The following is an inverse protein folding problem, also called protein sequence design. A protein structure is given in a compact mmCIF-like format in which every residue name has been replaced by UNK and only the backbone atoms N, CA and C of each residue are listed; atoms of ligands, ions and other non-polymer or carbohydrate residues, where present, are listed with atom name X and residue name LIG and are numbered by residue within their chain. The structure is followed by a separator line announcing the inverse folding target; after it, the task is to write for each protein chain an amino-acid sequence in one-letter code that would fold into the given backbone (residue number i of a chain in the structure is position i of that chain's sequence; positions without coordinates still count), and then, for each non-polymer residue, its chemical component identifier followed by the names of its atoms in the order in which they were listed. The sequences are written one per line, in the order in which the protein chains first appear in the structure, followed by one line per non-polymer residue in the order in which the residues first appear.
data_IF_037320346391
#
_entry.id   IF_037320346391
#
_cell.length_a   1.000
_cell.length_b   1.000
_cell.length_c   1.000
_cell.angle_alpha   90.00
_cell.angle_beta   90.00
_cell.angle_gamma   90.00
#
_symmetry.space_group_name_H-M   'P 1'
#
loop_
_entity.id
_entity.type
_entity.pdbx_description
1 polymer ?
#
# COMPACT_ATOMS: atom_id res chain seq x y z
N UNK A 1 -20.43 -10.20 -10.21
CA UNK A 1 -19.70 -8.60 -9.38
C UNK A 1 -20.05 -8.71 -7.60
N UNK A 2 -21.15 -8.98 -7.77
CA UNK A 2 -21.09 -9.36 -5.79
C UNK A 2 -19.86 -10.53 -5.57
N UNK A 3 -19.89 -11.53 -5.79
CA UNK A 3 -19.40 -12.65 -5.72
C UNK A 3 -17.57 -12.21 -5.66
N UNK A 4 -16.89 -11.49 -6.72
CA UNK A 4 -16.29 -10.88 -6.86
C UNK A 4 -15.83 -9.94 -5.48
N UNK A 5 -16.39 -9.30 -5.32
CA UNK A 5 -16.31 -8.14 -4.27
C UNK A 5 -16.30 -8.72 -2.92
N UNK A 6 -17.13 -9.71 -2.43
CA UNK A 6 -17.18 -10.55 -1.15
C UNK A 6 -15.13 -11.24 -1.35
N UNK A 7 -14.98 -12.11 -2.09
CA UNK A 7 -13.89 -13.07 -2.39
C UNK A 7 -12.86 -11.55 -2.27
N UNK A 8 -12.97 -9.96 -2.26
CA UNK A 8 -12.02 -9.17 -2.57
C UNK A 8 -11.99 -9.42 -0.64
N UNK A 9 -12.67 -8.74 -0.16
CA UNK A 9 -13.32 -8.42 0.86
C UNK A 9 -12.50 -9.37 1.99
N UNK A 10 -12.90 -10.96 1.57
CA UNK A 10 -11.94 -11.62 2.52
C UNK A 10 -10.86 -12.19 2.15
N UNK A 11 -10.29 -11.56 1.12
CA UNK A 11 -8.87 -11.50 1.03
C UNK A 11 -8.17 -10.43 1.50
N UNK A 12 -8.74 -9.31 1.41
CA UNK A 12 -8.05 -8.58 2.44
C UNK A 12 -8.29 -8.56 4.15
N UNK A 13 -8.68 -9.04 4.44
CA UNK A 13 -9.14 -9.51 5.95
C UNK A 13 -8.11 -10.85 6.07
N UNK A 14 -7.88 -11.55 5.29
CA UNK A 14 -6.99 -12.66 5.25
C UNK A 14 -5.39 -11.53 5.14
N UNK A 15 -5.35 -10.77 4.37
CA UNK A 15 -4.15 -9.91 4.50
C UNK A 15 -3.80 -9.06 5.35
N UNK A 16 -5.12 -8.87 6.30
CA UNK A 16 -4.95 -8.23 7.43
C UNK A 16 -4.86 -8.91 8.91
N UNK A 17 -5.18 -10.26 8.56
CA UNK A 17 -5.02 -11.47 9.70
C UNK A 17 -3.42 -11.81 9.69
N UNK A 18 -2.65 -12.04 8.77
CA UNK A 18 -1.65 -12.22 8.45
C UNK A 18 -0.66 -11.28 8.40
N UNK A 19 -0.68 -10.24 8.08
CA UNK A 19 0.27 -9.16 8.01
C UNK A 19 0.41 -7.89 9.51
N UNK A 20 -0.94 -8.10 9.89
CA UNK A 20 -1.36 -7.52 11.63
C UNK A 20 -0.49 -6.34 11.27
N UNK A 21 -0.86 -5.23 10.60
CA UNK A 21 -0.73 -4.15 10.64
C UNK A 21 -0.81 -3.63 11.66
N UNK A 22 0.37 -3.22 12.66
CA UNK A 22 0.11 -1.99 13.43
C UNK A 22 1.18 -0.81 13.69
N UNK A 23 0.66 0.25 14.67
CA UNK A 23 1.41 1.20 14.37
C UNK A 23 2.61 1.31 14.81
N UNK A 24 3.47 0.48 15.56
CA UNK A 24 4.68 -0.12 15.76
C UNK A 24 5.53 -0.72 14.80
N UNK A 25 4.63 -1.30 13.88
CA UNK A 25 4.96 -1.89 12.80
C UNK A 25 5.32 -1.87 10.89
N UNK A 26 5.55 -0.25 11.19
CA UNK A 26 5.21 0.52 9.63
C UNK A 26 5.57 -0.04 8.40
N UNK A 27 6.50 -1.15 8.03
CA UNK A 27 6.60 -1.76 6.84
C UNK A 27 5.31 -2.87 6.96
N UNK A 28 5.21 -3.44 7.80
CA UNK A 28 3.75 -3.98 8.28
C UNK A 28 2.49 -3.33 7.64
N UNK A 29 2.26 -1.98 7.86
CA UNK A 29 1.42 -1.30 7.79
C UNK A 29 1.30 -0.74 6.46
N UNK A 30 2.64 -0.39 5.98
CA UNK A 30 2.97 0.17 4.14
C UNK A 30 2.27 -1.16 3.12
N UNK A 31 3.29 -2.36 3.55
CA UNK A 31 2.94 -3.49 3.00
C UNK A 31 1.41 -3.71 2.90
N UNK A 32 0.37 -3.74 4.01
CA UNK A 32 -1.11 -3.81 3.38
C UNK A 32 -1.51 -2.59 3.15
N UNK A 33 -1.34 -1.30 2.87
CA UNK A 33 -2.27 -0.16 2.35
C UNK A 33 -1.79 -0.45 0.76
N UNK A 34 -0.14 -1.52 0.73
CA UNK A 34 -0.67 -1.46 -0.86
C UNK A 34 -1.08 -2.68 -1.34
N UNK A 35 -0.79 -3.31 -0.92
CA UNK A 35 -1.28 -5.28 -1.18
C UNK A 35 -3.05 -5.02 -1.13
N UNK A 36 -3.24 -4.44 -0.09
CA UNK A 36 -5.03 -4.51 -0.17
C UNK A 36 -5.91 -3.75 -1.83
N UNK A 37 -5.13 -2.83 -2.21
CA UNK A 37 -5.81 -1.99 -3.30
C UNK A 37 -5.39 -3.00 -4.37
N UNK A 38 -4.43 -3.34 -4.97
CA UNK A 38 -3.86 -4.33 -5.59
C UNK A 38 -4.60 -5.52 -5.66
N UNK A 39 -4.56 -6.15 -4.86
CA UNK A 39 -5.91 -7.57 -4.41
C UNK A 39 -7.12 -7.40 -4.87
N UNK A 40 -7.37 -6.01 -4.67
CA UNK A 40 -8.84 -5.53 -4.86
C UNK A 40 -9.10 -5.10 -6.24
N UNK A 41 -8.31 -4.59 -6.60
CA UNK A 41 -8.51 -4.66 -8.16
C UNK A 41 -8.32 -4.94 -9.04
N UNK A 42 -7.09 -6.29 -8.32
CA UNK A 42 -7.07 -7.38 -9.50
C UNK A 42 -8.11 -7.91 -9.43
N UNK A 43 -8.68 -8.31 -8.16
CA UNK A 43 -10.24 -9.50 -8.37
C UNK A 43 -11.29 -8.92 -8.81
N UNK A 44 -11.54 -7.36 -9.04
CA UNK A 44 -12.46 -6.88 -9.87
C UNK A 44 -11.89 -6.34 -11.32
N UNK A 45 -11.12 -7.02 -11.92
CA UNK A 45 -10.57 -6.54 -13.37
C UNK A 45 -10.45 -8.08 -13.89
N UNK A 46 -10.09 -9.13 -13.21
CA UNK A 46 -10.28 -10.56 -13.59
C UNK A 46 -11.91 -11.08 -13.39
N UNK A 47 -12.84 -10.70 -12.44
CA UNK A 47 -14.16 -10.53 -12.67
C UNK A 47 -15.06 -9.88 -14.00
N UNK A 48 -14.42 -8.21 -13.60
CA UNK A 48 -14.94 -7.68 -15.13
C UNK A 48 -14.57 -8.33 -16.51
N UNK A 49 -13.69 -8.84 -17.08
CA UNK A 49 -12.95 -9.15 -17.93
C UNK A 49 -13.97 -10.74 -18.26
N UNK A 50 -13.88 -11.50 -16.94
CA UNK A 50 -14.36 -12.81 -17.01
C UNK A 50 -16.18 -13.07 -17.49
N UNK A 51 -16.89 -11.54 -17.02
CA UNK A 51 -18.42 -11.09 -17.42
C UNK A 51 -19.10 -10.34 -18.50
N UNK A 52 -17.82 -9.62 -18.75
CA UNK A 52 -18.30 -8.49 -19.61
C UNK A 52 -18.55 -9.08 -20.91
N UNK A 53 -19.61 -8.82 -21.73
CA UNK A 53 -19.91 -9.35 -23.10
C UNK A 53 -19.12 -8.82 -24.11
N UNK A 54 -18.58 -10.18 -25.13
CA UNK A 54 -17.80 -9.50 -26.44
C UNK A 54 -18.70 -8.71 -26.62
N UNK A 55 -17.39 -7.23 -26.88
CA UNK A 55 -17.91 -6.09 -27.78
C UNK A 55 -17.70 -6.76 -29.25
N UNK A 56 -18.65 -6.16 -30.28
CA UNK A 56 -18.45 -6.88 -31.30
C UNK A 56 -17.38 -6.40 -32.18
N UNK A 57 -16.19 -7.67 -32.14
CA UNK A 57 -14.88 -7.50 -33.08
C UNK A 57 -15.35 -7.75 -34.16
N UNK A 58 -14.69 -6.97 -34.97
CA UNK A 58 -14.66 -7.42 -36.85
C UNK A 58 -14.55 -8.40 -36.78
N UNK A 59 -15.16 -9.59 -37.66
CA UNK A 59 -14.92 -10.82 -37.38
C UNK A 59 -13.99 -11.38 -38.38
N UNK A 60 -12.83 -10.43 -38.59
CA UNK A 60 -11.79 -10.16 -39.54
C UNK A 60 -10.27 -10.59 -38.04
N UNK A 61 -10.55 -10.40 -37.04
CA UNK A 61 -9.62 -10.32 -36.07
C UNK A 61 -9.72 -10.90 -34.77
N UNK A 62 -10.77 -12.00 -34.65
CA UNK A 62 -10.93 -13.22 -34.24
C UNK A 62 -11.45 -12.92 -32.86
N UNK A 63 -11.86 -13.91 -32.48
CA UNK A 63 -12.93 -13.77 -31.46
C UNK A 63 -12.27 -13.61 -29.57
N UNK A 64 -12.76 -12.56 -29.61
CA UNK A 64 -11.31 -11.66 -28.08
C UNK A 64 -12.19 -10.36 -27.84
N UNK A 65 -12.35 -10.28 -26.95
CA UNK A 65 -12.71 -8.66 -26.00
C UNK A 65 -11.83 -7.60 -26.98
N UNK A 66 -12.29 -6.95 -27.77
CA UNK A 66 -12.18 -5.85 -28.11
C UNK A 66 -11.20 -4.82 -28.02
N UNK A 67 -10.89 -4.60 -26.45
CA UNK A 67 -10.13 -4.28 -25.98
C UNK A 67 -8.91 -4.63 -24.39
N UNK A 68 -8.32 -5.60 -24.72
CA UNK A 68 -7.08 -5.82 -24.32
C UNK A 68 -5.88 -5.23 -24.41
N UNK A 69 -6.09 -3.72 -23.82
CA UNK A 69 -5.09 -3.05 -23.54
C UNK A 69 -4.45 -3.51 -22.47
N UNK A 70 -3.25 -4.44 -22.94
CA UNK A 70 -2.79 -5.19 -21.39
C UNK A 70 -2.13 -4.10 -20.42
N UNK A 71 -2.00 -2.74 -21.01
CA UNK A 71 -1.77 -2.07 -19.94
C UNK A 71 -2.55 -1.70 -19.10
N UNK A 72 -3.52 -1.66 -19.13
CA UNK A 72 -5.26 -1.29 -18.67
C UNK A 72 -5.26 -2.36 -17.77
N UNK A 73 -5.28 -3.57 -17.31
CA UNK A 73 -5.47 -4.91 -16.71
C UNK A 73 -4.38 -4.61 -16.18
N UNK A 74 -2.99 -4.48 -16.04
CA UNK A 74 -1.78 -4.86 -15.62
C UNK A 74 -1.93 -3.47 -14.55
N UNK A 75 -1.70 -2.03 -15.26
CA UNK A 75 -1.44 -0.89 -14.98
C UNK A 75 -2.27 -0.35 -13.52
N UNK A 76 -3.74 -0.45 -14.02
CA UNK A 76 -4.78 -0.15 -12.99
C UNK A 76 -4.46 -0.45 -11.79
N UNK A 77 -4.09 -1.82 -11.45
CA UNK A 77 -4.08 -3.03 -10.60
C UNK A 77 -2.62 -1.73 -9.84
N UNK A 78 -1.75 -1.97 -10.35
CA UNK A 78 -0.13 -1.79 -10.53
C UNK A 78 -0.75 0.20 -9.42
N UNK A 79 -1.13 0.77 -10.41
CA UNK A 79 -1.55 2.45 -9.58
C UNK A 79 -1.79 2.47 -8.52
N UNK A 80 -2.95 1.18 -8.23
CA UNK A 80 -3.89 1.57 -7.21
C UNK A 80 -3.20 0.86 -5.92
N UNK A 81 -2.22 0.26 -6.14
CA UNK A 81 -1.23 -0.86 -5.02
C UNK A 81 -0.34 0.91 -4.82
N UNK A 82 0.21 1.41 -6.09
CA UNK A 82 1.10 2.67 -5.47
C UNK A 82 0.12 3.64 -4.63
N UNK A 83 -1.02 3.84 -4.85
CA UNK A 83 -1.72 5.25 -4.63
C UNK A 83 -1.89 4.25 -2.96
N UNK A 84 -2.52 3.07 -2.74
CA UNK A 84 -2.48 2.97 -1.42
C UNK A 84 -1.44 2.88 -0.56
N UNK A 85 0.03 2.54 -0.93
CA UNK A 85 1.09 3.18 -0.53
C UNK A 85 1.31 4.07 -0.33
N UNK A 86 0.78 5.16 -1.10
CA UNK A 86 1.58 6.61 -1.16
C UNK A 86 1.04 6.83 0.27
N UNK A 87 -0.42 6.71 0.37
CA UNK A 87 -1.29 6.86 1.78
C UNK A 87 -0.74 6.27 2.77
N UNK A 88 -0.90 5.20 3.01
CA UNK A 88 0.16 4.51 3.89
C UNK A 88 1.54 4.95 4.43
N UNK A 89 2.20 5.67 3.50
CA UNK A 89 3.45 6.91 4.17
C UNK A 89 2.83 7.89 4.67
N UNK A 90 2.22 8.80 4.08
CA UNK A 90 1.55 10.07 4.06
C UNK A 90 0.54 10.04 5.27
N UNK A 91 -0.32 9.12 5.87
CA UNK A 91 -1.04 8.88 7.05
C UNK A 91 -0.22 8.58 8.52
N UNK A 92 0.71 7.66 8.56
CA UNK A 92 1.19 7.52 9.04
C UNK A 92 2.75 7.45 9.30
N UNK A 93 3.65 8.77 9.70
CA UNK A 93 4.74 8.90 9.27
C UNK A 93 5.69 7.60 10.49
N UNK A 94 7.58 8.03 10.08
CA UNK A 94 8.05 6.81 10.64
C UNK A 94 7.78 7.56 12.30
N UNK A 95 9.04 7.23 13.20
CA UNK A 95 8.98 7.56 14.22
C UNK A 95 10.17 8.42 13.99
N UNK A 96 10.58 9.52 15.12
CA UNK A 96 11.57 10.27 14.39
C UNK A 96 12.50 9.77 15.14
N UNK A 97 13.35 9.20 14.35
CA UNK A 97 14.81 9.35 14.71
C UNK A 97 15.20 9.53 16.54
N UNK A 98 15.50 9.04 17.55
CA UNK A 98 15.89 9.25 18.68
C UNK A 98 17.13 10.26 18.96
N UNK A 99 16.74 11.73 19.11
CA UNK A 99 17.47 12.73 18.88
C UNK A 99 18.56 11.70 19.82
N UNK A 100 19.51 11.79 19.41
CA UNK A 100 20.86 11.38 20.28
C UNK A 100 21.30 12.58 20.83
N UNK A 101 20.30 13.42 21.69
CA UNK A 101 21.16 14.12 22.94
C UNK A 101 21.96 13.57 23.18
N UNK A 102 23.43 13.33 22.40
CA UNK A 102 24.59 13.46 23.20
C UNK A 102 24.66 14.56 24.26
N UNK A 103 24.25 14.21 25.57
CA UNK A 103 24.53 15.43 26.85
C UNK A 103 25.47 15.79 26.70
N UNK A 104 26.48 16.43 26.22
CA UNK A 104 27.70 16.93 26.18
C UNK A 104 28.29 16.95 27.91
N UNK A 105 29.24 16.28 28.12
CA UNK A 105 29.48 16.03 29.72
C UNK A 105 29.22 17.26 29.91
N UNK A 106 28.70 17.80 31.14
CA UNK A 106 28.25 19.21 31.96
C UNK A 106 29.93 19.59 32.28
N UNK A 107 30.78 20.97 31.66
CA UNK A 107 31.96 21.03 32.08
C UNK A 107 32.02 21.60 33.59
N UNK A 108 33.02 20.49 33.86
CA UNK A 108 33.47 20.83 35.26
C UNK A 108 33.11 22.34 35.53
N UNK A 109 32.64 22.53 36.63
CA UNK A 109 32.32 23.99 37.12
C UNK A 109 33.37 24.43 38.12
N UNK A 110 34.48 25.06 37.84
CA UNK A 110 35.91 25.49 38.57
C UNK A 110 35.06 26.10 40.01
N UNK A 111 35.90 26.09 41.27
CA UNK A 111 34.77 26.50 42.26
C UNK A 111 35.87 28.05 42.18
N UNK A 112 34.49 28.88 42.08
CA UNK A 112 34.78 30.29 42.29
C UNK A 112 35.68 30.68 43.19
N UNK A 113 36.90 31.47 42.74
CA UNK A 113 37.85 31.80 44.09
C UNK A 113 36.93 32.92 44.38
N UNK A 114 36.26 32.91 45.65
CA UNK A 114 36.28 34.41 46.63
C UNK A 114 37.65 35.00 47.13
N UNK A 115 37.93 36.61 46.86
CA UNK A 115 38.93 36.97 47.09
C UNK A 115 38.76 37.73 48.71
N UNK A 116 39.85 37.54 49.52
CA UNK A 116 39.59 37.23 50.70
C UNK A 116 40.31 38.92 51.12
#
# INVERSE_FOLDING_TARGET
MIIALIVAGLGVDLLARWLRPTPEGLNRYRAFGALAPLLTWTVYIVAAYATSPPLQTPPELGGGHPEAVVELYTGAPLVQALFGLLLAVVLVPGRPAASSTTEAPEPLREPVSLPG
#
